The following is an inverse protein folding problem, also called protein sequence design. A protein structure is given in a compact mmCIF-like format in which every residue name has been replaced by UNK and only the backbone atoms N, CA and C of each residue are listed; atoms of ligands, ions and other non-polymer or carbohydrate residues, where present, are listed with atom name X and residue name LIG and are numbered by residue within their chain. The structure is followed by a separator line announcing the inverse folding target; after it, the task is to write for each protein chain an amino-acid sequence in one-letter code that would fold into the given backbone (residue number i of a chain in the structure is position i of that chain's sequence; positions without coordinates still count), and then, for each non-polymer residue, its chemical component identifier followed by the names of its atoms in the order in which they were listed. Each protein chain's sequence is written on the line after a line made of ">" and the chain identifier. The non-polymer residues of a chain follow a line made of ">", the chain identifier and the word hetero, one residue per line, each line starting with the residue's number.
data_IF_486451599237
#
_entry.id   IF_486451599237
#
_cell.length_a   1.000
_cell.length_b   1.000
_cell.length_c   1.000
_cell.angle_alpha   90.00
_cell.angle_beta   90.00
_cell.angle_gamma   90.00
#
_symmetry.space_group_name_H-M   'P 1'
#
loop_
_entity.id
_entity.type
_entity.pdbx_description
1 polymer ?
#
# COMPACT_ATOMS: atom_id res chain seq x y z
N UNK A 1 -24.44 4.39 -5.82
CA UNK A 1 -23.27 4.45 -4.43
C UNK A 1 -22.03 4.14 -5.09
N UNK A 2 -21.29 5.35 -5.51
CA UNK A 2 -20.07 5.06 -6.56
C UNK A 2 -19.02 4.39 -5.27
N UNK A 3 -18.08 3.37 -5.72
CA UNK A 3 -16.89 2.17 -5.05
C UNK A 3 -15.48 2.98 -5.79
N UNK A 4 -15.16 3.21 -4.03
CA UNK A 4 -13.90 3.80 -4.13
C UNK A 4 -12.94 2.82 -3.89
N UNK A 5 -11.95 2.05 -4.63
CA UNK A 5 -11.02 0.99 -4.36
C UNK A 5 -9.81 1.64 -3.76
N UNK A 6 -9.10 1.65 -2.51
CA UNK A 6 -8.01 1.79 -2.10
C UNK A 6 -7.03 0.62 -1.94
N UNK A 7 -5.89 1.16 -2.68
CA UNK A 7 -4.66 -0.27 -2.43
C UNK A 7 -4.02 0.57 -1.77
N UNK A 8 -2.92 0.04 -0.80
CA UNK A 8 -1.91 0.72 -0.35
C UNK A 8 -1.35 -0.33 1.20
N UNK A 9 -0.63 0.37 1.25
CA UNK A 9 0.19 -0.13 2.64
C UNK A 9 0.19 0.20 3.69
N UNK A 10 0.23 0.09 4.65
CA UNK A 10 -0.06 0.65 6.30
C UNK A 10 -0.43 1.78 6.28
N UNK A 11 -0.28 3.07 5.33
CA UNK A 11 -0.46 4.27 5.37
C UNK A 11 -2.07 4.34 4.80
N UNK A 12 -2.56 3.68 4.38
CA UNK A 12 -4.04 3.20 3.62
C UNK A 12 -5.03 2.37 4.92
N UNK A 13 -4.25 2.02 5.80
CA UNK A 13 -5.01 1.27 6.98
C UNK A 13 -5.64 2.01 8.06
N UNK A 14 -6.99 2.10 7.82
CA UNK A 14 -7.65 2.44 9.23
C UNK A 14 -7.25 1.90 10.68
N UNK A 15 -7.73 2.62 12.01
CA UNK A 15 -7.08 2.20 13.48
C UNK A 15 -8.74 2.65 13.80
N UNK A 16 -9.55 1.29 13.90
CA UNK A 16 -10.65 1.35 14.79
C UNK A 16 -10.56 2.10 16.10
N UNK A 17 -9.20 2.99 16.87
CA UNK A 17 -9.50 3.14 18.31
C UNK A 17 -10.07 4.35 17.64
N UNK A 18 -9.43 4.61 16.71
CA UNK A 18 -9.39 6.12 16.20
C UNK A 18 -10.60 6.55 14.90
N UNK A 19 -11.59 6.05 14.87
CA UNK A 19 -12.69 6.29 14.15
C UNK A 19 -13.06 7.98 13.48
N UNK A 20 -13.17 7.61 12.18
CA UNK A 20 -13.29 8.96 11.24
C UNK A 20 -11.88 9.91 11.25
N UNK A 21 -10.47 9.55 11.68
CA UNK A 21 -9.30 10.50 11.62
C UNK A 21 -8.82 10.04 10.09
N UNK A 22 -8.86 8.78 9.63
CA UNK A 22 -8.06 8.12 8.48
C UNK A 22 -8.43 9.31 7.06
N UNK A 23 -8.02 9.27 5.91
CA UNK A 23 -8.18 10.22 4.72
C UNK A 23 -9.40 9.41 4.46
N UNK A 24 -9.13 8.21 3.89
CA UNK A 24 -10.78 7.53 3.34
C UNK A 24 -11.85 7.41 4.47
N UNK A 25 -11.86 7.25 5.35
CA UNK A 25 -13.28 7.90 6.59
C UNK A 25 -13.54 8.94 6.88
N UNK A 26 -12.62 10.10 6.10
CA UNK A 26 -12.45 11.51 5.60
C UNK A 26 -13.95 11.84 4.00
N UNK A 27 -13.20 11.11 3.25
CA UNK A 27 -13.74 10.98 1.90
C UNK A 27 -15.13 10.20 2.13
N UNK A 28 -15.44 9.00 2.68
CA UNK A 28 -17.17 8.49 3.00
C UNK A 28 -17.84 9.67 3.96
N UNK A 29 -16.75 10.94 4.48
CA UNK A 29 -17.95 11.79 5.42
C UNK A 29 -17.93 12.79 4.45
N UNK A 30 -17.32 13.26 3.24
CA UNK A 30 -17.86 14.37 2.43
C UNK A 30 -17.97 13.82 1.31
N UNK A 31 -17.75 12.58 0.66
CA UNK A 31 -18.60 12.12 -0.33
C UNK A 31 -19.51 11.56 -0.20
N UNK A 32 -20.98 11.87 -0.31
CA UNK A 32 -22.66 10.79 0.33
C UNK A 32 -22.52 9.89 -0.48
N UNK A 33 -23.31 8.91 0.05
CA UNK A 33 -23.47 7.57 -0.58
C UNK A 33 -21.77 7.12 -1.08
N UNK A 34 -20.49 6.93 -0.91
CA UNK A 34 -19.74 6.31 -1.31
C UNK A 34 -19.73 5.29 -0.56
N UNK A 35 -19.16 3.89 -0.96
CA UNK A 35 -17.80 2.70 -0.30
C UNK A 35 -16.88 2.86 -0.69
N UNK A 36 -16.06 3.02 0.15
CA UNK A 36 -14.82 2.58 0.29
C UNK A 36 -14.24 1.55 0.24
N UNK A 37 -13.85 0.57 -0.65
CA UNK A 37 -13.29 -0.89 -0.88
C UNK A 37 -12.10 -0.62 -0.31
N UNK A 38 -11.64 -0.86 1.07
CA UNK A 38 -9.88 -0.55 1.84
C UNK A 38 -9.61 -1.87 1.29
N UNK A 39 -8.75 -2.35 0.72
CA UNK A 39 -7.39 -3.30 0.08
C UNK A 39 -6.40 -3.23 1.18
N UNK A 40 -5.67 -2.41 1.92
CA UNK A 40 -4.88 -1.84 1.94
C UNK A 40 -4.19 -2.98 3.05
N UNK A 41 -2.75 -2.97 3.39
CA UNK A 41 -2.02 -4.21 4.28
C UNK A 41 -1.14 -3.58 4.90
N UNK A 42 -0.89 -3.56 6.52
CA UNK A 42 0.47 -3.15 7.03
C UNK A 42 1.62 -3.81 6.62
N UNK A 43 2.75 -3.27 5.99
CA UNK A 43 3.81 -3.79 5.70
C UNK A 43 3.80 -4.08 4.28
N UNK A 44 2.94 -3.65 3.34
CA UNK A 44 2.66 -4.53 2.03
C UNK A 44 3.94 -3.55 1.07
N UNK A 45 4.10 -4.39 0.11
CA UNK A 45 4.95 -4.12 -0.85
C UNK A 45 4.15 -3.56 -2.16
N UNK A 46 5.04 -3.01 -3.23
CA UNK A 46 4.37 -2.18 -4.42
C UNK A 46 3.56 -3.73 -4.97
N UNK A 47 4.39 -5.17 -5.05
CA UNK A 47 3.72 -6.02 -5.62
C UNK A 47 2.63 -6.55 -5.14
N UNK A 48 2.39 -6.76 -3.42
CA UNK A 48 1.07 -6.48 -3.16
C UNK A 48 -0.25 -5.21 -3.19
N UNK A 49 0.85 -4.63 -3.43
CA UNK A 49 -0.62 -3.63 -3.83
C UNK A 49 -1.21 -3.86 -5.53
N UNK A 50 -0.12 -3.79 -6.03
CA UNK A 50 -0.36 -4.83 -7.64
C UNK A 50 -1.57 -5.91 -7.40
N UNK A 51 -1.30 -6.75 -6.53
CA UNK A 51 -2.17 -8.25 -5.87
C UNK A 51 -3.72 -7.49 -5.87
N UNK A 52 -3.75 -6.69 -4.44
CA UNK A 52 -4.77 -5.41 -4.28
C UNK A 52 -5.84 -5.03 -5.53
N UNK A 53 -5.33 -4.34 -6.65
CA UNK A 53 -5.89 -3.51 -7.47
C UNK A 53 -6.54 -4.81 -8.49
N UNK A 54 -5.45 -5.89 -8.73
CA UNK A 54 -6.05 -6.86 -9.28
C UNK A 54 -7.35 -7.50 -8.82
N UNK A 55 -7.15 -8.46 -7.73
CA UNK A 55 -8.37 -8.64 -7.14
C UNK A 55 -9.38 -7.42 -6.80
N UNK A 56 -9.45 -6.27 -6.36
CA UNK A 56 -10.29 -5.53 -6.78
C UNK A 56 -10.85 -5.06 -7.64
N UNK A 57 -10.18 -4.83 -8.71
CA UNK A 57 -10.97 -4.72 -10.03
C UNK A 57 -12.36 -5.93 -10.44
N UNK A 58 -12.22 -7.01 -9.76
CA UNK A 58 -13.51 -7.96 -9.81
C UNK A 58 -14.65 -7.09 -8.90
N UNK A 59 -14.35 -6.51 -8.21
CA UNK A 59 -15.79 -5.72 -7.51
C UNK A 59 -16.19 -4.43 -8.23
N UNK A 60 -15.51 -4.05 -8.97
CA UNK A 60 -15.87 -3.17 -10.18
C UNK A 60 -16.01 -1.76 -9.35
N UNK A 61 -14.87 -1.22 -9.40
CA UNK A 61 -14.82 0.41 -8.26
C UNK A 61 -14.96 0.90 -9.54
N UNK A 62 -15.65 2.57 -9.26
CA UNK A 62 -16.20 2.89 -9.83
C UNK A 62 -14.78 4.43 -9.79
N UNK A 63 -14.01 4.16 -8.80
CA UNK A 63 -12.72 4.92 -8.81
C UNK A 63 -11.65 4.20 -8.11
N UNK A 64 -10.60 4.56 -8.23
CA UNK A 64 -9.00 3.58 -7.75
C UNK A 64 -8.25 5.06 -7.35
N UNK A 65 -7.79 4.65 -5.57
CA UNK A 65 -6.76 5.23 -4.93
C UNK A 65 -5.32 4.56 -4.46
N UNK A 66 -4.59 4.84 -5.16
CA UNK A 66 -3.26 4.10 -5.14
C UNK A 66 -2.26 4.89 -4.42
N UNK A 67 -1.80 3.75 -3.07
CA UNK A 67 -0.33 4.71 -2.60
C UNK A 67 0.24 4.02 -2.72
N UNK A 68 1.63 4.08 -3.21
CA UNK A 68 2.70 3.64 -3.83
C UNK A 68 4.01 3.44 -2.28
N UNK A 69 3.81 2.09 -1.52
CA UNK A 69 5.17 2.31 -0.95
C UNK A 69 6.74 2.28 -0.56
N UNK A 70 7.86 2.13 -0.49
CA UNK A 70 8.93 1.58 -0.56
C UNK A 70 9.25 0.92 -1.35
N UNK A 71 9.89 1.08 -2.13
CA UNK A 71 10.73 -0.44 -3.18
C UNK A 71 11.06 -1.32 -2.34
N UNK A 72 12.07 -1.36 -1.33
CA UNK A 72 12.50 -2.31 -0.67
C UNK A 72 11.89 -3.51 0.06
N UNK A 73 10.27 -3.22 0.04
CA UNK A 73 9.50 -4.19 0.67
C UNK A 73 9.27 -5.27 -0.41
N UNK A 74 9.70 -6.55 0.37
CA UNK A 74 9.00 -7.34 -0.61
C UNK A 74 8.02 -8.46 0.23
N UNK A 75 7.35 -9.43 -0.32
CA UNK A 75 6.49 -9.87 -0.15
C UNK A 75 6.57 -11.55 -0.37
N UNK A 76 6.25 -12.24 0.57
CA UNK A 76 6.30 -13.67 0.66
C UNK A 76 5.09 -14.29 0.65
N UNK A 77 4.84 -15.42 0.03
CA UNK A 77 3.92 -16.72 -0.11
C UNK A 77 3.61 -17.71 1.22
N UNK A 78 3.34 -17.41 1.77
CA UNK A 78 3.41 -18.92 3.11
C UNK A 78 2.17 -20.05 1.98
N UNK A 79 3.27 -20.94 2.43
CA UNK A 79 2.11 -22.38 2.05
C UNK A 79 1.53 -23.08 3.54
N UNK A 80 1.91 -22.75 4.49
CA UNK A 80 1.10 -23.23 5.44
C UNK A 80 0.28 -21.38 6.29
N UNK A 81 -0.88 -21.69 5.02
CA UNK A 81 -2.30 -20.07 4.87
C UNK A 81 -2.87 -20.08 6.54
N UNK A 82 -2.82 -21.34 6.79
CA UNK A 82 -4.52 -21.85 8.15
C UNK A 82 -3.14 -21.12 9.69
N UNK A 83 -1.93 -21.40 9.46
CA UNK A 83 -1.17 -21.25 10.71
C UNK A 83 -0.98 -19.85 11.00
N UNK A 84 -0.45 -19.38 9.76
CA UNK A 84 -0.40 -18.01 9.62
C UNK A 84 -1.56 -16.90 9.74
N UNK A 85 -2.71 -17.09 8.92
CA UNK A 85 -3.75 -16.98 9.60
C UNK A 85 -3.87 -16.67 10.88
N UNK A 86 -4.06 -18.03 11.73
CA UNK A 86 -4.27 -17.83 13.20
C UNK A 86 -3.53 -16.95 13.65
N UNK A 87 -1.98 -17.15 13.29
CA UNK A 87 -1.31 -16.01 14.27
C UNK A 87 -1.25 -14.48 13.71
N UNK A 88 -1.38 -14.20 12.38
CA UNK A 88 -2.25 -13.18 12.37
C UNK A 88 -3.23 -12.54 13.08
N UNK A 89 -4.37 -13.43 12.98
CA UNK A 89 -5.76 -12.91 13.93
C UNK A 89 -5.48 -12.79 15.54
N UNK A 90 -4.68 -13.98 16.02
CA UNK A 90 -4.37 -13.82 17.49
C UNK A 90 -3.78 -12.60 17.77
N UNK A 91 -2.62 -11.94 16.81
CA UNK A 91 -1.68 -11.00 17.13
C UNK A 91 -2.71 -9.79 17.24
N UNK A 92 -3.59 -9.44 15.96
CA UNK A 92 -4.62 -8.86 15.53
C UNK A 92 -5.58 -8.26 17.06
N UNK A 93 -5.88 -9.52 17.86
CA UNK A 93 -6.72 -9.04 19.04
C UNK A 93 -5.75 -8.54 20.17
N UNK A 94 -4.45 -8.77 19.82
CA UNK A 94 -3.62 -7.73 20.94
C UNK A 94 -2.99 -6.36 20.60
N UNK A 95 -2.66 -6.22 18.74
CA UNK A 95 -2.48 -4.96 17.94
C UNK A 95 -3.60 -4.90 17.24
N UNK A 96 -4.56 -4.01 17.18
CA UNK A 96 -5.92 -3.58 16.39
C UNK A 96 -5.17 -2.71 15.41
N UNK A 97 -4.08 -2.26 14.98
CA UNK A 97 -3.59 -1.85 14.33
C UNK A 97 -3.54 -2.64 12.87
N UNK A 98 -3.42 -3.94 13.39
CA UNK A 98 -3.69 -5.24 11.71
C UNK A 98 -4.79 -5.36 11.58
N UNK A 99 -6.21 -4.90 12.50
CA UNK A 99 -7.50 -5.09 12.38
C UNK A 99 -8.19 -4.95 10.97
N UNK A 100 -7.16 -4.25 9.62
CA UNK A 100 -7.83 -3.68 8.83
C UNK A 100 -8.65 -4.86 8.02
N UNK A 101 -9.91 -4.66 7.84
CA UNK A 101 -10.91 -6.06 7.38
C UNK A 101 -11.74 -5.24 6.72
N UNK A 102 -11.24 -4.51 5.41
CA UNK A 102 -11.92 -5.24 4.32
C UNK A 102 -11.22 -6.72 4.03
N UNK A 103 -12.13 -7.44 4.41
CA UNK A 103 -11.69 -8.57 4.58
C UNK A 103 -11.68 -9.34 3.37
N UNK A 104 -10.42 -9.36 2.83
CA UNK A 104 -9.81 -10.07 1.40
C UNK A 104 -10.99 -11.42 1.25
N UNK A 105 -11.56 -11.97 2.43
CA UNK A 105 -12.62 -12.80 1.82
C UNK A 105 -13.57 -12.30 1.97
N UNK A 106 -13.94 -10.95 1.04
CA UNK A 106 -15.14 -10.74 0.53
C UNK A 106 -14.87 -10.98 -0.89
N UNK A 107 -13.91 -11.18 -1.27
CA UNK A 107 -13.29 -10.88 -3.08
C UNK A 107 -13.43 -12.52 -3.72
N UNK A 108 -15.00 -12.83 -4.17
CA UNK A 108 -15.10 -14.44 -4.49
C UNK A 108 -13.50 -14.53 -5.21
N UNK A 109 -13.30 -15.88 -4.70
CA UNK A 109 -12.00 -16.65 -5.93
C UNK A 109 -10.70 -16.10 -4.94
N UNK A 110 -10.97 -15.45 -4.28
CA UNK A 110 -9.40 -14.85 -3.50
C UNK A 110 -8.87 -16.53 -3.02
N UNK A 111 -7.97 -16.15 -3.35
CA UNK A 111 -7.16 -17.98 -3.05
C UNK A 111 -6.94 -17.44 -1.45
N UNK A 112 -6.86 -18.24 -0.99
CA UNK A 112 -6.45 -18.08 0.52
C UNK A 112 -5.39 -18.24 1.09
N UNK A 113 -4.03 -17.58 0.58
CA UNK A 113 -2.93 -17.80 -0.05
C UNK A 113 -2.25 -16.99 1.49
N UNK A 114 -1.93 -16.94 2.50
CA UNK A 114 -1.38 -15.62 3.06
C UNK A 114 0.09 -15.25 2.73
N UNK A 115 -0.03 -14.23 2.42
CA UNK A 115 1.50 -13.16 1.96
C UNK A 115 1.84 -12.61 3.44
N UNK A 116 3.08 -12.99 3.83
CA UNK A 116 4.29 -12.47 4.62
C UNK A 116 4.75 -11.04 3.98
N UNK A 117 5.05 -9.84 4.54
CA UNK A 117 5.83 -9.14 4.32
C UNK A 117 7.16 -8.79 4.54
N UNK A 118 8.31 -8.67 4.38
CA UNK A 118 9.66 -8.27 4.78
C UNK A 118 9.32 -7.24 6.23
N UNK A 119 8.61 -6.63 6.57
CA UNK A 119 8.18 -5.84 7.87
C UNK A 119 7.61 -6.81 8.75
N UNK A 120 6.32 -7.62 8.43
CA UNK A 120 6.14 -8.86 9.39
C UNK A 120 7.25 -9.45 10.19
N UNK A 121 7.96 -10.25 8.88
CA UNK A 121 9.20 -11.04 9.16
C UNK A 121 9.89 -10.74 10.24
N UNK A 122 10.30 -9.12 10.03
CA UNK A 122 10.95 -9.11 11.20
C UNK A 122 10.86 -8.15 12.23
N UNK A 123 9.22 -8.19 12.50
CA UNK A 123 8.44 -8.00 13.33
C UNK A 123 8.80 -9.22 14.96
N UNK A 124 9.89 -8.65 15.64
CA UNK A 124 10.49 -10.23 17.08
C UNK A 124 9.36 -10.27 17.70
N UNK A 125 8.09 -10.07 17.66
CA UNK A 125 7.11 -11.16 18.46
C UNK A 125 6.08 -11.96 17.92
N UNK A 126 6.32 -11.85 16.40
CA UNK A 126 5.65 -12.11 15.40
C UNK A 126 5.77 -14.08 14.98
N UNK A 127 7.17 -13.85 15.06
CA UNK A 127 7.60 -15.46 14.65
C UNK A 127 8.71 -16.04 14.82
N UNK A 128 8.98 -15.66 15.79
CA UNK A 128 10.79 -16.07 16.69
C UNK A 128 10.57 -17.43 16.76
N UNK A 129 9.92 -18.49 16.53
CA UNK A 129 9.83 -19.46 17.13
C UNK A 129 9.77 -20.65 15.40
N UNK A 130 9.23 -20.11 14.25
CA UNK A 130 8.50 -20.87 13.24
C UNK A 130 9.89 -20.80 12.21
N UNK A 131 10.24 -22.21 11.99
CA UNK A 131 11.76 -22.31 11.01
C UNK A 131 11.15 -21.62 9.60
N UNK A 132 10.04 -21.58 9.29
CA UNK A 132 9.97 -20.53 7.78
C UNK A 132 10.09 -19.39 8.34
N UNK A 133 9.83 -18.70 9.16
CA UNK A 133 9.92 -17.09 9.18
C UNK A 133 11.45 -16.96 9.77
N UNK A 134 12.42 -17.66 10.55
CA UNK A 134 13.80 -17.65 10.16
C UNK A 134 14.48 -17.70 9.31
N UNK A 135 13.85 -19.00 8.56
CA UNK A 135 14.83 -18.99 7.05
C UNK A 135 14.37 -17.80 6.13
N UNK A 136 12.75 -17.09 6.32
CA UNK A 136 12.88 -16.28 5.61
C UNK A 136 13.23 -15.15 5.81
N UNK A 137 13.68 -14.55 7.38
CA UNK A 137 14.30 -13.32 7.90
C UNK A 137 15.72 -13.48 7.53
N UNK A 138 16.84 -15.07 7.54
CA UNK A 138 17.99 -15.15 7.31
C UNK A 138 17.69 -14.76 5.40
N UNK A 139 17.51 -15.65 4.59
CA UNK A 139 16.86 -14.94 3.15
C UNK A 139 16.93 -13.59 2.37
N UNK A 140 16.32 -12.93 3.44
CA UNK A 140 16.09 -11.07 3.55
C UNK A 140 17.79 -10.64 3.42
N UNK A 141 17.65 -11.31 4.86
CA UNK A 141 19.42 -10.40 4.79
C UNK A 141 20.48 -10.60 4.33
N UNK A 142 20.77 -11.72 3.66
CA UNK A 142 21.67 -12.37 2.62
C UNK A 142 21.07 -11.28 1.09
N UNK A 143 19.64 -11.18 1.02
CA UNK A 143 19.17 -10.75 -0.63
C UNK A 143 19.89 -9.24 -0.15
N UNK A 144 19.68 -8.52 1.39
CA UNK A 144 19.52 -7.16 1.29
C UNK A 144 21.39 -6.83 0.84
N UNK A 145 21.86 -7.61 1.32
CA UNK A 145 23.54 -7.79 1.49
C UNK A 145 23.97 -7.82 -0.47
N UNK A 146 23.09 -8.69 -0.91
CA UNK A 146 23.30 -8.93 -2.32
C UNK A 146 22.23 -7.74 -3.19
N UNK A 147 21.79 -7.04 -2.95
CA UNK A 147 20.67 -6.22 -3.37
C UNK A 147 21.38 -5.51 -4.45
N UNK A 148 21.12 -5.22 -5.73
CA UNK A 148 21.08 -4.40 -7.00
C UNK A 148 20.13 -3.72 -6.83
N UNK A 149 20.31 -2.07 -6.24
CA UNK A 149 19.50 -1.72 -6.11
C UNK A 149 18.39 -0.74 -7.21
N UNK A 150 19.82 -0.72 -8.37
CA UNK A 150 19.03 -0.32 -9.62
C UNK A 150 17.35 -0.76 -10.66
N UNK A 151 18.17 -2.61 -10.78
CA UNK A 151 16.65 -3.87 -10.94
C UNK A 151 15.65 -3.27 -9.96
N UNK A 152 15.84 -3.32 -8.79
CA UNK A 152 14.70 -3.64 -7.78
C UNK A 152 13.70 -2.19 -8.43
N UNK A 153 14.31 -1.00 -8.24
CA UNK A 153 13.90 0.56 -8.45
C UNK A 153 13.15 0.18 -9.57
N UNK A 154 13.50 -0.28 -10.50
CA UNK A 154 12.77 -0.37 -12.19
C UNK A 154 11.81 -1.33 -11.75
N UNK A 155 11.88 -2.32 -11.32
CA UNK A 155 10.63 -3.34 -11.15
C UNK A 155 9.77 -2.86 -10.56
N UNK A 156 9.51 -1.92 -9.44
CA UNK A 156 8.50 -0.70 -8.73
C UNK A 156 8.34 -0.08 -9.16
N UNK A 157 9.29 0.53 -10.39
CA UNK A 157 9.25 1.61 -11.44
C UNK A 157 7.84 0.88 -12.59
N UNK A 158 8.16 -0.45 -12.89
CA UNK A 158 6.89 -1.37 -13.84
C UNK A 158 5.85 -1.55 -13.68
N UNK A 159 5.84 -1.73 -11.54
CA UNK A 159 5.05 -1.87 -10.92
C UNK A 159 3.71 -0.56 -11.16
N UNK A 160 4.12 0.41 -10.85
CA UNK A 160 3.77 1.62 -10.83
C UNK A 160 3.23 2.14 -11.90
N UNK A 161 4.08 2.28 -13.27
CA UNK A 161 3.26 2.26 -14.72
C UNK A 161 2.54 1.48 -14.98
N UNK A 162 2.74 0.08 -14.98
CA UNK A 162 1.57 -1.35 -15.22
C UNK A 162 0.09 -0.54 -14.60
N UNK A 163 0.16 0.11 -13.05
CA UNK A 163 -1.46 -0.13 -12.40
C UNK A 163 -1.85 1.36 -13.07
N UNK A 164 -1.06 2.47 -13.22
CA UNK A 164 -1.68 3.59 -13.92
C UNK A 164 -2.31 3.07 -15.38
N UNK A 165 -1.41 2.53 -16.35
CA UNK A 165 -2.18 2.17 -17.37
C UNK A 165 -3.03 1.07 -17.24
N UNK A 166 -3.39 0.33 -16.28
CA UNK A 166 -4.27 -0.45 -16.21
C UNK A 166 -5.65 0.21 -15.59
N UNK A 167 -5.71 1.48 -15.15
CA UNK A 167 -6.76 1.91 -14.60
C UNK A 167 -7.44 2.94 -16.04
N UNK A 168 -6.53 4.00 -16.78
CA UNK A 168 -6.27 4.21 -17.84
C UNK A 168 -7.08 3.56 -19.10
N UNK A 169 -6.52 1.99 -19.08
CA UNK A 169 -7.00 0.77 -20.44
C UNK A 169 -8.79 0.67 -19.73
N UNK A 170 -8.20 0.74 -18.29
CA UNK A 170 -10.20 -0.10 -18.20
C UNK A 170 -11.28 1.28 -18.00
N UNK A 171 -10.66 2.67 -18.39
CA UNK A 171 -11.34 3.96 -17.98
C UNK A 171 -11.64 4.15 -16.59
N UNK A 172 -11.42 3.80 -15.67
CA UNK A 172 -11.55 4.07 -14.38
C UNK A 172 -10.41 5.16 -13.96
N UNK A 173 -11.49 6.56 -13.31
CA UNK A 173 -10.89 7.80 -12.65
C UNK A 173 -10.00 7.22 -11.69
N UNK A 174 -8.70 7.48 -11.54
CA UNK A 174 -7.62 7.25 -10.24
C UNK A 174 -7.09 8.48 -9.79
N UNK A 175 -6.14 8.32 -8.80
CA UNK A 175 -5.67 9.23 -8.16
C UNK A 175 -4.38 8.27 -7.65
N UNK A 176 -3.16 9.06 -7.67
CA UNK A 176 -2.24 7.98 -6.74
C UNK A 176 -1.12 8.49 -6.01
N UNK A 177 -0.38 8.06 -4.85
CA UNK A 177 0.93 8.55 -4.36
C UNK A 177 2.06 7.94 -4.41
N UNK A 178 3.32 8.66 -4.92
CA UNK A 178 4.20 8.21 -4.87
C UNK A 178 4.98 8.03 -3.58
N UNK A 179 4.43 8.25 -2.68
CA UNK A 179 5.21 8.91 -1.01
C UNK A 179 6.09 8.09 -0.44
N UNK A 180 5.96 6.93 -0.57
CA UNK A 180 6.65 5.72 -0.32
C UNK A 180 8.06 5.78 -0.98
N UNK A 181 7.73 5.81 -2.51
CA UNK A 181 8.99 5.42 -2.98
C UNK A 181 9.62 6.57 -2.97
N UNK A 182 8.98 7.96 -2.58
CA UNK A 182 10.25 9.33 -2.70
C UNK A 182 10.64 9.73 -1.60
N UNK A 183 10.12 9.25 -0.18
CA UNK A 183 10.53 9.48 1.20
C UNK A 183 12.06 9.12 1.56
N UNK A 184 12.19 8.08 1.16
CA UNK A 184 13.19 7.28 1.59
C UNK A 184 14.49 8.19 0.85
N UNK A 185 14.84 8.85 1.57
CA UNK A 185 15.98 10.20 1.41
C UNK A 185 17.46 8.99 0.66
N UNK A 186 17.78 7.87 1.17
CA UNK A 186 18.50 7.27 0.69
C UNK A 186 18.92 6.55 -0.56
N UNK A 187 17.11 6.43 -1.18
CA UNK A 187 16.67 5.85 -2.48
C UNK A 187 16.16 7.05 -3.68
N UNK A 188 16.31 8.21 -2.88
CA UNK A 188 15.71 9.06 -3.34
C UNK A 188 16.56 9.40 -4.24
N UNK A 189 17.69 9.40 -4.35
CA UNK A 189 19.08 10.03 -5.05
C UNK A 189 18.87 8.40 -5.70
N UNK A 190 18.87 7.31 -5.95
CA UNK A 190 19.15 6.05 -6.73
C UNK A 190 17.66 5.95 -7.37
N UNK A 191 16.69 5.77 -6.72
CA UNK A 191 15.37 6.11 -7.85
C UNK A 191 15.52 7.36 -8.81
N UNK A 192 15.82 8.54 -8.40
CA UNK A 192 15.58 9.72 -9.37
C UNK A 192 16.85 9.68 -10.48
N UNK A 193 18.11 9.18 -9.86
CA UNK A 193 19.47 9.14 -10.37
C UNK A 193 19.04 7.75 -11.60
N UNK A 194 18.54 6.76 -11.53
CA UNK A 194 18.79 5.55 -11.68
C UNK A 194 17.18 5.61 -13.01
N UNK A 195 16.12 5.57 -12.66
CA UNK A 195 14.66 5.87 -13.11
C UNK A 195 14.30 6.77 -13.64
N UNK A 196 14.53 8.23 -12.83
CA UNK A 196 14.27 9.08 -13.66
C UNK A 196 15.02 9.81 -14.54
N UNK A 197 16.28 9.79 -14.51
CA UNK A 197 16.99 10.41 -15.31
C UNK A 197 17.17 9.23 -17.54
N UNK A 198 16.22 8.03 -17.27
CA UNK A 198 15.83 7.59 -18.57
C UNK A 198 14.04 8.22 -19.13
N UNK A 199 14.94 9.27 -19.80
CA UNK A 199 13.54 10.21 -20.23
C UNK A 199 12.30 9.18 -20.78
N UNK A 200 12.60 8.18 -21.50
CA UNK A 200 11.66 7.13 -21.71
C UNK A 200 10.30 7.11 -20.44
N UNK A 201 10.91 6.67 -19.62
CA UNK A 201 10.34 5.93 -18.17
C UNK A 201 10.39 7.48 -17.43
N UNK A 202 10.90 8.34 -17.99
CA UNK A 202 10.11 9.77 -17.42
C UNK A 202 8.89 9.87 -17.89
N UNK A 203 8.98 10.21 -19.25
CA UNK A 203 7.95 10.45 -20.03
C UNK A 203 6.49 9.75 -19.90
N UNK A 204 6.99 8.45 -19.48
CA UNK A 204 5.55 7.86 -19.42
C UNK A 204 5.19 7.59 -17.67
N UNK A 205 5.84 7.92 -17.01
CA UNK A 205 5.07 8.90 -15.42
C UNK A 205 4.21 10.34 -15.77
N UNK A 206 5.03 10.97 -16.32
CA UNK A 206 4.96 12.23 -16.68
C UNK A 206 3.14 12.40 -17.04
N UNK A 207 2.97 11.36 -18.10
CA UNK A 207 1.76 11.39 -18.37
C UNK A 207 0.49 11.03 -17.13
N UNK A 208 1.03 10.32 -16.50
CA UNK A 208 0.18 10.63 -15.64
C UNK A 208 0.02 11.35 -14.07
N UNK A 209 0.81 12.50 -13.84
CA UNK A 209 1.02 13.38 -13.04
C UNK A 209 0.13 14.17 -12.50
N UNK A 210 -0.57 14.68 -13.62
CA UNK A 210 -2.02 15.36 -13.22
C UNK A 210 -3.04 14.24 -12.25
N UNK A 211 -2.85 12.89 -12.08
CA UNK A 211 -3.34 12.25 -11.01
C UNK A 211 -2.66 12.25 -10.06
N UNK A 212 -1.09 12.93 -9.69
CA UNK A 212 -0.59 12.06 -8.74
C UNK A 212 -1.19 13.26 -7.98
N UNK A 213 -1.38 12.85 -6.47
CA UNK A 213 -1.49 13.31 -4.78
C UNK A 213 -0.24 14.03 -4.75
N UNK A 214 -0.32 15.86 -4.54
CA UNK A 214 0.70 16.73 -4.17
C UNK A 214 1.35 16.29 -2.79
N UNK A 215 0.36 15.73 -1.44
CA UNK A 215 0.40 15.81 -0.51
C UNK A 215 0.89 14.18 -0.35
N UNK A 216 2.12 14.20 0.82
CA UNK A 216 3.29 13.17 0.83
C UNK A 216 2.69 12.87 2.41
N UNK A 217 2.14 11.75 2.15
CA UNK A 217 1.85 11.19 4.27
C UNK A 217 2.92 10.45 4.85
N UNK A 218 3.66 10.49 4.01
CA UNK A 218 5.27 9.39 4.69
C UNK A 218 6.12 11.02 4.80
N UNK A 219 5.92 11.93 4.30
CA UNK A 219 6.51 12.85 5.69
C UNK A 219 6.18 13.31 6.61
N UNK A 220 4.63 13.24 6.70
CA UNK A 220 4.06 13.11 7.82
C UNK A 220 4.09 11.69 8.76
N UNK A 221 5.21 11.10 8.90
CA UNK A 221 5.17 10.26 9.11
C UNK A 221 6.00 10.04 10.65
N UNK A 222 4.99 9.70 11.57
CA UNK A 222 5.02 9.20 13.05
C UNK A 222 5.45 8.04 13.49
N UNK A 223 6.69 7.65 13.77
CA UNK A 223 6.92 6.41 14.85
C UNK A 223 5.24 5.80 16.03
N UNK A 224 5.42 7.23 16.96
CA UNK A 224 4.72 7.23 18.49
C UNK A 224 3.42 8.40 17.93
N UNK A 225 2.59 7.75 18.52
CA UNK A 225 1.04 8.92 18.20
C UNK A 225 -0.49 7.91 18.51
N UNK A 226 -1.43 8.43 18.46
CA UNK A 226 -2.73 7.43 18.35
C UNK A 226 -3.07 6.61 17.14
N UNK A 227 -2.85 7.42 16.04
CA UNK A 227 -3.17 6.75 14.87
C UNK A 227 -1.80 6.09 14.20
N UNK A 228 -2.00 5.37 13.41
CA UNK A 228 -1.12 4.63 12.54
C UNK A 228 -0.66 5.13 11.59
N UNK A 229 0.74 5.77 12.11
CA UNK A 229 1.28 6.03 10.90
C UNK A 229 1.53 7.76 10.50
N UNK A 230 0.00 9.03 10.84
CA UNK A 230 -0.32 9.86 10.48
C UNK A 230 -1.44 10.14 11.35
N UNK A 231 -1.42 10.93 12.73
CA UNK A 231 -2.39 11.03 13.71
C UNK A 231 -3.38 12.61 12.97
N UNK A 232 -2.42 13.30 12.38
CA UNK A 232 -2.82 14.70 11.58
C UNK A 232 -3.77 15.06 11.33
N UNK A 233 -4.83 15.42 11.86
CA UNK A 233 -6.45 15.84 11.16
C UNK A 233 -6.52 16.41 10.32
N UNK A 234 -5.70 17.38 10.27
CA UNK A 234 -5.71 18.64 9.06
C UNK A 234 -4.90 17.76 7.48
N UNK A 235 -3.81 16.94 8.08
CA UNK A 235 -3.13 16.20 7.16
C UNK A 235 -3.97 15.45 5.91
N UNK A 236 -4.32 14.49 7.29
CA UNK A 236 -5.67 13.17 6.55
C UNK A 236 -6.52 14.16 5.87
N UNK A 237 -7.44 15.68 6.18
CA UNK A 237 -8.23 16.03 5.68
C UNK A 237 -7.88 16.89 4.30
N UNK A 238 -6.83 17.25 4.05
CA UNK A 238 -5.90 18.12 2.88
C UNK A 238 -5.86 16.08 1.90
N UNK A 239 -5.51 15.58 2.26
CA UNK A 239 -5.08 14.29 1.52
C UNK A 239 -6.56 13.75 0.98
N UNK A 240 -7.50 13.78 1.88
CA UNK A 240 -9.19 13.61 1.02
C UNK A 240 -9.59 14.43 0.02
N UNK A 241 -9.32 15.81 0.66
CA UNK A 241 -9.90 16.60 -0.31
C UNK A 241 -8.90 16.84 -1.47
N UNK A 242 -7.69 16.40 -1.75
CA UNK A 242 -7.09 15.94 -2.85
C UNK A 242 -7.43 15.05 -3.67
N UNK A 243 -7.43 13.92 -2.79
CA UNK A 243 -8.19 12.54 -3.23
C UNK A 243 -10.00 13.19 -4.31
N UNK A 244 -10.37 13.61 -3.70
CA UNK A 244 -11.80 13.98 -4.02
C UNK A 244 -12.08 14.88 -5.29
N UNK A 245 -10.61 15.23 -5.56
CA UNK A 245 -10.50 16.73 -6.32
C UNK A 245 -10.01 16.03 -7.53
N UNK A 246 -9.25 14.99 -7.25
CA UNK A 246 -8.59 14.24 -8.61
C UNK A 246 -9.38 13.24 -9.51
N UNK A 247 -10.39 12.48 -8.54
CA UNK A 247 -11.73 11.52 -8.33
C UNK A 247 -12.25 12.47 -9.30
N UNK A 248 -13.01 13.61 -9.11
CA UNK A 248 -13.70 14.19 -9.53
C UNK A 248 -14.96 13.94 -8.24
N UNK A 249 -15.51 13.53 -7.15
CA UNK A 249 -16.16 12.99 -6.91
C UNK A 249 -16.87 13.98 -6.29
#
# INVERSE_FOLDING_TARGET
>A
MPKILLCADSFGTTDPQYPGVHFSEKIQQKVKDCEIINLSQAGGSNFLIELQMHQGLQLKPDAVILLFTSPNRLTFQSHQSNFYKKKLFEHSKHDKRFNNQYSWSKIKNYNTRTYLTSTQINTPSMFNEDDFAQRAKKWYKDYWLLKQNYINDLKDYFTVINLLNLCKLNSIPFCFSLGGIIYNRQWHTDFRTHVLTDNHLTDELNDHMTQSISLNLWDHYQNEGPCFHVDDHDIQSRFADECIEKLKL
#
